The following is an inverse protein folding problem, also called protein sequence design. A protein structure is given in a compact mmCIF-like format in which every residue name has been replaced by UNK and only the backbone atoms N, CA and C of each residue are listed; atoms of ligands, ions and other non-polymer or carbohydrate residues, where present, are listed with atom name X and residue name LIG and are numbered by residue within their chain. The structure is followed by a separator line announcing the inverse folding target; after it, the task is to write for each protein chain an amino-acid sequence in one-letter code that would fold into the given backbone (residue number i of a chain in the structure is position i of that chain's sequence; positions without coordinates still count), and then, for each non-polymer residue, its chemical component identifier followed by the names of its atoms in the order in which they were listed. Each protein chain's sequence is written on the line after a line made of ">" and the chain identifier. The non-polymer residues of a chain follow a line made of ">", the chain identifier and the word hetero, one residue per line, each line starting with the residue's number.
data_IF_007036722032
#
_entry.id   IF_007036722032
#
_cell.length_a   1.000
_cell.length_b   1.000
_cell.length_c   1.000
_cell.angle_alpha   90.00
_cell.angle_beta   90.00
_cell.angle_gamma   90.00
#
_symmetry.space_group_name_H-M   'P 1'
#
loop_
_entity.id
_entity.type
_entity.pdbx_description
1 polymer ?
#
# COMPACT_ATOMS: atom_id res chain seq x y z
N UNK A 1 -44.19 1.86 23.55
CA UNK A 1 -45.45 2.81 23.80
C UNK A 1 -45.00 4.40 23.36
N UNK A 2 -44.00 4.85 22.47
CA UNK A 2 -44.34 6.31 22.58
C UNK A 2 -44.06 6.21 20.79
N UNK A 3 -43.53 5.12 20.22
CA UNK A 3 -43.36 5.04 18.63
C UNK A 3 -44.48 5.17 17.87
N UNK A 4 -45.44 4.09 18.26
CA UNK A 4 -47.31 4.15 17.58
C UNK A 4 -47.89 5.54 17.04
N UNK A 5 -47.55 6.62 18.15
CA UNK A 5 -48.05 7.63 17.91
C UNK A 5 -48.07 8.05 16.87
N UNK A 6 -46.57 8.44 16.01
CA UNK A 6 -46.19 9.66 14.83
C UNK A 6 -46.37 8.84 13.61
N UNK A 7 -47.27 7.61 13.33
CA UNK A 7 -47.26 6.86 11.77
C UNK A 7 -45.72 7.17 10.96
N UNK A 8 -44.98 6.98 12.15
CA UNK A 8 -43.24 7.08 11.48
C UNK A 8 -43.37 5.92 11.19
N UNK A 9 -42.47 5.26 10.18
CA UNK A 9 -41.81 3.70 9.97
C UNK A 9 -40.49 4.52 10.64
N UNK A 10 -40.69 3.41 11.89
CA UNK A 10 -38.87 3.02 12.93
C UNK A 10 -38.15 2.27 11.74
N UNK A 11 -37.24 3.51 11.04
CA UNK A 11 -36.34 2.87 10.20
C UNK A 11 -35.16 2.35 11.50
N UNK A 12 -35.43 0.80 11.52
CA UNK A 12 -34.42 -0.13 11.86
C UNK A 12 -32.72 -0.25 11.68
N UNK A 13 -32.08 0.07 12.18
CA UNK A 13 -30.90 0.49 12.06
C UNK A 13 -29.91 -0.56 11.24
N UNK A 14 -30.84 -0.72 10.51
CA UNK A 14 -30.30 -1.87 9.57
C UNK A 14 -30.80 -1.54 7.88
N UNK A 15 -31.03 -0.78 7.23
CA UNK A 15 -31.17 0.12 5.85
C UNK A 15 -29.79 0.09 5.52
N UNK A 16 -29.63 -0.71 4.01
CA UNK A 16 -28.14 -0.40 3.66
C UNK A 16 -28.66 1.10 3.12
N UNK A 17 -29.75 1.56 2.96
CA UNK A 17 -29.91 2.84 2.33
C UNK A 17 -29.33 3.97 2.88
N UNK A 18 -29.07 3.69 4.61
CA UNK A 18 -28.34 4.95 5.44
C UNK A 18 -27.37 4.80 5.58
N UNK A 19 -26.69 4.00 5.01
CA UNK A 19 -24.96 3.64 4.84
C UNK A 19 -24.85 4.55 3.41
N UNK A 20 -25.44 4.44 2.62
CA UNK A 20 -25.27 5.10 1.11
C UNK A 20 -25.80 6.77 1.86
N UNK A 21 -26.38 7.28 2.14
CA UNK A 21 -26.44 8.50 2.93
C UNK A 21 -25.63 8.86 3.67
N UNK A 22 -25.17 8.35 4.31
CA UNK A 22 -23.93 8.52 5.33
C UNK A 22 -22.33 8.98 5.01
N UNK A 23 -22.41 8.09 4.02
CA UNK A 23 -21.34 8.04 2.93
C UNK A 23 -21.42 9.33 1.98
N UNK A 24 -22.54 9.55 1.83
CA UNK A 24 -22.42 10.75 0.77
C UNK A 24 -22.58 12.01 1.44
N UNK A 25 -23.20 12.10 2.92
CA UNK A 25 -22.89 13.25 4.01
C UNK A 25 -21.60 13.30 4.17
N UNK A 26 -20.69 12.31 4.02
CA UNK A 26 -19.33 12.72 4.04
C UNK A 26 -18.33 13.17 3.16
N UNK A 27 -19.21 13.19 2.24
CA UNK A 27 -18.92 13.77 0.44
C UNK A 27 -17.60 12.74 -0.13
N UNK A 28 -18.20 11.47 -0.16
CA UNK A 28 -17.88 10.45 -0.70
C UNK A 28 -18.92 10.16 -2.18
N UNK A 29 -18.67 9.91 -3.13
CA UNK A 29 -19.50 10.06 -4.21
C UNK A 29 -19.86 8.44 -4.45
N UNK A 30 -20.98 7.94 -3.89
CA UNK A 30 -21.94 7.22 -4.19
C UNK A 30 -22.92 6.74 -5.57
N UNK A 31 -23.34 5.42 -5.40
CA UNK A 31 -24.05 5.26 -6.61
C UNK A 31 -24.50 3.59 -6.39
N UNK A 32 -25.84 3.10 -6.66
CA UNK A 32 -26.12 2.11 -6.37
C UNK A 32 -25.64 0.85 -7.45
N UNK A 33 -25.74 -0.14 -6.71
CA UNK A 33 -24.86 -1.35 -7.56
C UNK A 33 -25.85 -2.36 -8.10
N UNK A 34 -25.83 -3.41 -8.72
CA UNK A 34 -26.89 -4.57 -9.12
C UNK A 34 -26.04 -6.02 -9.42
N UNK A 35 -26.60 -6.81 -9.32
CA UNK A 35 -26.04 -8.12 -10.45
C UNK A 35 -27.07 -7.63 -11.77
N UNK A 36 -25.93 -7.43 -13.08
CA UNK A 36 -26.68 -7.77 -14.03
C UNK A 36 -26.16 -8.56 -15.04
N UNK A 37 -27.11 -9.46 -16.18
CA UNK A 37 -26.95 -10.09 -16.76
C UNK A 37 -25.73 -9.05 -18.14
N UNK A 38 -24.65 -9.26 -18.31
CA UNK A 38 -23.44 -8.97 -18.86
C UNK A 38 -23.95 -8.52 -20.78
N UNK A 39 -25.09 -9.64 -21.42
CA UNK A 39 -25.27 -9.48 -22.32
C UNK A 39 -26.62 -8.74 -22.73
N UNK A 40 -27.37 -8.98 -22.12
CA UNK A 40 -28.67 -8.29 -21.91
C UNK A 40 -28.64 -6.79 -21.12
N UNK A 41 -28.14 -7.05 -19.92
CA UNK A 41 -27.75 -5.79 -19.18
C UNK A 41 -29.17 -6.14 -18.30
N UNK A 42 -29.80 -6.58 -18.26
CA UNK A 42 -30.95 -7.09 -17.26
C UNK A 42 -30.83 -7.02 -16.15
N UNK A 43 -31.41 -6.61 -15.11
CA UNK A 43 -30.68 -6.65 -13.52
C UNK A 43 -31.20 -7.84 -13.42
N UNK A 44 -30.39 -8.79 -12.51
CA UNK A 44 -31.04 -10.31 -12.21
C UNK A 44 -31.07 -10.06 -10.29
N UNK A 45 -30.30 -9.10 -9.85
CA UNK A 45 -30.74 -8.99 -8.70
C UNK A 45 -30.75 -7.89 -7.72
N UNK A 46 -30.41 -7.13 -7.13
CA UNK A 46 -30.07 -6.26 -6.20
C UNK A 46 -28.81 -6.18 -5.64
N UNK A 47 -28.57 -7.01 -5.40
CA UNK A 47 -27.08 -7.36 -4.74
C UNK A 47 -26.26 -7.99 -5.52
N UNK A 48 -25.05 -7.12 -6.22
CA UNK A 48 -23.94 -6.96 -7.08
C UNK A 48 -22.94 -6.21 -6.69
N UNK A 49 -22.13 -5.75 -8.36
CA UNK A 49 -21.26 -5.25 -7.59
C UNK A 49 -21.34 -4.39 -9.53
N UNK A 50 -22.23 -4.12 -10.02
CA UNK A 50 -22.49 -3.48 -11.76
C UNK A 50 -23.07 -2.38 -11.04
N UNK A 51 -22.57 -1.17 -11.68
CA UNK A 51 -23.86 0.03 -11.91
C UNK A 51 -25.01 -0.11 -12.04
N UNK A 52 -26.27 0.11 -11.55
CA UNK A 52 -27.02 0.31 -11.62
C UNK A 52 -27.43 1.09 -12.93
N UNK A 53 -27.45 0.57 -13.95
CA UNK A 53 -27.49 1.77 -15.17
C UNK A 53 -28.65 2.02 -15.88
N UNK A 54 -30.30 2.01 -15.08
CA UNK A 54 -30.92 3.16 -15.46
C UNK A 54 -30.98 3.76 -13.85
N UNK A 55 -30.09 4.55 -13.22
CA UNK A 55 -29.93 5.52 -12.15
C UNK A 55 -28.67 6.10 -12.52
N UNK A 56 -27.77 5.42 -12.86
CA UNK A 56 -26.26 5.86 -13.04
C UNK A 56 -26.10 5.43 -14.47
N UNK A 57 -26.66 5.89 -15.77
CA UNK A 57 -26.28 5.34 -17.00
C UNK A 57 -24.43 5.75 -17.60
N UNK A 58 -23.57 6.48 -16.81
CA UNK A 58 -22.72 6.55 -17.32
C UNK A 58 -21.56 5.75 -16.27
N UNK A 59 -22.15 4.82 -15.26
CA UNK A 59 -21.50 4.22 -14.59
C UNK A 59 -21.19 5.12 -13.25
N UNK A 60 -19.98 4.95 -12.83
CA UNK A 60 -19.22 5.27 -11.56
C UNK A 60 -18.91 7.29 -12.39
N UNK A 61 -19.07 7.25 -13.13
CA UNK A 61 -18.91 8.58 -13.50
C UNK A 61 -20.61 9.37 -12.78
N UNK A 62 -21.15 8.74 -12.61
CA UNK A 62 -22.82 9.23 -11.85
C UNK A 62 -22.57 8.78 -10.90
N UNK A 63 -21.54 8.59 -10.08
CA UNK A 63 -21.78 8.65 -8.62
C UNK A 63 -21.65 9.93 -8.02
N UNK A 64 -22.26 10.18 -7.05
CA UNK A 64 -22.59 11.46 -6.19
C UNK A 64 -22.49 11.73 -5.04
N UNK A 65 -22.38 12.57 -4.15
CA UNK A 65 -22.27 13.29 -2.82
C UNK A 65 -23.23 13.63 -2.30
N UNK A 66 -24.59 14.16 -3.56
CA UNK A 66 -25.48 14.86 -3.34
C UNK A 66 -27.04 13.95 -2.80
N UNK A 67 -26.58 14.41 -1.57
CA UNK A 67 -27.61 13.30 -0.37
C UNK A 67 -28.86 13.02 -1.42
N UNK A 68 -29.80 14.29 -2.10
CA UNK A 68 -31.05 14.17 -2.44
C UNK A 68 -31.08 13.43 -3.55
N UNK A 69 -30.40 13.58 -4.62
CA UNK A 69 -30.28 12.36 -5.50
C UNK A 69 -30.12 10.72 -4.51
N UNK A 70 -29.21 10.62 -3.58
CA UNK A 70 -28.94 9.03 -2.75
C UNK A 70 -29.84 9.01 -2.26
N UNK A 71 -30.76 9.54 -1.62
CA UNK A 71 -31.97 9.20 -0.75
C UNK A 71 -33.09 8.74 -1.94
N UNK A 72 -33.49 9.43 -3.52
CA UNK A 72 -34.20 9.17 -4.05
C UNK A 72 -33.64 7.63 -4.93
N UNK A 73 -32.46 7.55 -5.10
CA UNK A 73 -32.14 6.03 -5.68
C UNK A 73 -32.11 4.72 -4.66
N UNK A 74 -32.31 4.80 -3.06
CA UNK A 74 -32.18 3.89 -2.10
C UNK A 74 -33.93 4.06 -1.95
N UNK A 75 -34.53 4.64 -2.62
CA UNK A 75 -36.49 4.76 -2.35
C UNK A 75 -36.76 3.94 -3.28
N UNK A 76 -35.76 3.37 -4.21
CA UNK A 76 -36.56 2.61 -4.99
C UNK A 76 -36.37 0.84 -4.95
N UNK A 77 -35.08 1.00 -3.98
CA UNK A 77 -34.93 -0.35 -3.86
C UNK A 77 -33.33 -0.35 -2.97
N UNK A 78 -33.25 -1.57 -2.31
CA UNK A 78 -32.35 -2.14 -1.23
C UNK A 78 -30.82 -2.47 -2.07
N UNK A 79 -30.57 -1.60 -2.97
CA UNK A 79 -28.90 -1.47 -3.59
C UNK A 79 -27.93 -2.16 -3.12
N UNK A 80 -27.21 -2.43 -3.69
CA UNK A 80 -25.65 -2.66 -3.00
C UNK A 80 -24.89 -1.26 -3.28
N UNK A 81 -24.02 -0.64 -2.42
CA UNK A 81 -23.27 1.03 -2.26
C UNK A 81 -21.74 0.22 -2.88
N UNK A 82 -21.93 1.15 -4.13
CA UNK A 82 -20.49 1.59 -4.92
C UNK A 82 -20.12 3.21 -4.50
N UNK A 83 -19.01 3.23 -3.83
CA UNK A 83 -18.15 3.92 -3.61
C UNK A 83 -17.16 3.91 -4.63
N UNK A 84 -16.87 5.33 -5.24
CA UNK A 84 -15.58 5.74 -6.42
C UNK A 84 -15.13 6.67 -5.38
N UNK A 85 -13.54 5.88 -4.85
CA UNK A 85 -12.68 5.97 -3.95
C UNK A 85 -12.17 7.24 -3.93
N UNK A 86 -12.27 8.02 -2.90
CA UNK A 86 -12.21 9.42 -2.95
C UNK A 86 -10.53 10.05 -3.06
N UNK A 87 -10.36 11.21 -4.04
CA UNK A 87 -9.28 11.68 -4.32
C UNK A 87 -8.09 11.61 -3.41
N UNK A 88 -8.17 12.01 -2.29
CA UNK A 88 -7.72 11.89 -0.97
C UNK A 88 -6.96 10.59 -0.54
N UNK A 89 -7.47 9.98 -0.75
CA UNK A 89 -7.56 8.27 -0.51
C UNK A 89 -6.90 7.45 -1.92
N UNK A 90 -6.56 6.02 -1.00
CA UNK A 90 -6.47 4.75 -2.25
C UNK A 90 -6.92 3.73 -1.35
N UNK A 91 -7.35 3.00 -1.95
CA UNK A 91 -7.31 1.40 -1.39
C UNK A 91 -6.74 0.37 -1.76
N UNK A 92 -5.75 -0.52 -0.78
CA UNK A 92 -5.28 -1.56 -1.44
C UNK A 92 -6.31 -2.67 -0.92
N UNK A 93 -6.58 -3.13 -1.69
CA UNK A 93 -7.51 -4.51 -2.50
C UNK A 93 -7.03 -6.00 -2.15
N UNK A 94 -7.53 -6.81 -0.93
CA UNK A 94 -7.15 -7.89 -0.55
C UNK A 94 -7.68 -8.78 -1.05
N UNK A 95 -7.09 -9.86 -2.20
CA UNK A 95 -7.83 -10.71 -2.40
C UNK A 95 -7.81 -11.73 -1.06
N UNK A 96 -9.62 -12.34 -1.17
CA UNK A 96 -9.96 -13.31 0.17
C UNK A 96 -9.78 -14.83 -0.34
N UNK A 97 -9.66 -15.59 0.43
CA UNK A 97 -9.68 -17.37 0.59
C UNK A 97 -9.99 -17.61 -0.78
N UNK A 98 -11.20 -17.14 -1.24
CA UNK A 98 -12.27 -18.04 -1.99
C UNK A 98 -12.02 -17.40 -3.39
N UNK A 99 -11.35 -16.32 -3.43
CA UNK A 99 -11.12 -15.49 -5.39
C UNK A 99 -10.44 -16.51 -5.58
N UNK A 100 -11.05 -16.84 -7.14
CA UNK A 100 -10.68 -17.33 -8.36
C UNK A 100 -10.00 -16.73 -9.44
N UNK A 101 -8.92 -17.01 -9.63
CA UNK A 101 -8.09 -18.50 -9.91
C UNK A 101 -7.21 -18.22 -9.14
N UNK A 102 -7.28 -17.63 -7.95
CA UNK A 102 -6.00 -17.41 -7.06
C UNK A 102 -6.04 -17.24 -5.66
N UNK A 103 -6.71 -18.55 -5.08
CA UNK A 103 -7.39 -18.77 -3.74
C UNK A 103 -6.13 -18.35 -2.48
N UNK A 104 -6.81 -17.18 -2.13
CA UNK A 104 -5.90 -16.99 -0.87
C UNK A 104 -4.17 -16.48 -0.81
N UNK A 105 -4.03 -15.70 -2.23
CA UNK A 105 -3.17 -15.05 -2.66
C UNK A 105 -2.61 -14.13 -2.14
N UNK A 106 -3.89 -13.14 -2.05
CA UNK A 106 -3.74 -11.99 -1.44
C UNK A 106 -3.40 -11.53 0.26
N UNK A 107 -4.14 -12.54 0.94
CA UNK A 107 -3.32 -12.27 2.41
C UNK A 107 -2.09 -12.92 2.64
N UNK A 108 -1.73 -13.97 2.06
CA UNK A 108 -0.59 -14.57 1.97
C UNK A 108 0.65 -13.39 1.37
N UNK A 109 0.31 -12.88 0.11
CA UNK A 109 1.12 -11.63 -0.17
C UNK A 109 1.36 -10.50 1.08
N UNK A 110 0.69 -9.91 1.28
CA UNK A 110 0.16 -8.79 2.43
C UNK A 110 1.38 -9.26 3.52
N UNK A 111 1.17 -10.75 4.32
CA UNK A 111 1.57 -11.01 5.59
C UNK A 111 3.40 -11.39 5.05
N UNK A 112 3.86 -11.38 3.72
CA UNK A 112 5.14 -11.91 2.96
C UNK A 112 5.39 -10.37 2.72
N UNK A 113 4.55 -9.12 2.48
CA UNK A 113 5.72 -7.88 2.61
C UNK A 113 5.62 -7.08 4.16
N UNK A 114 4.90 -7.78 4.84
CA UNK A 114 4.45 -6.84 6.52
C UNK A 114 5.65 -7.76 7.08
N UNK A 115 5.73 -8.85 6.71
CA UNK A 115 7.06 -9.99 7.05
C UNK A 115 8.38 -9.44 6.73
N UNK A 116 8.14 -8.86 5.47
CA UNK A 116 9.41 -7.86 4.68
C UNK A 116 9.70 -6.62 4.98
N UNK A 117 8.81 -5.76 5.15
CA UNK A 117 8.78 -4.28 5.35
C UNK A 117 8.12 -3.78 6.79
N UNK A 118 7.59 -4.65 7.45
CA UNK A 118 7.10 -3.79 8.62
C UNK A 118 5.73 -4.06 8.64
N UNK A 119 4.82 -3.90 9.65
CA UNK A 119 3.34 -4.03 9.49
C UNK A 119 2.48 -2.79 8.81
N UNK A 120 1.48 -3.31 8.62
CA UNK A 120 0.97 -2.05 8.00
C UNK A 120 -0.03 -1.54 9.16
N UNK A 121 0.06 0.12 9.16
CA UNK A 121 -0.95 0.39 10.44
C UNK A 121 -2.18 0.61 10.63
N UNK A 122 -2.86 0.28 11.61
CA UNK A 122 -4.06 0.54 11.96
C UNK A 122 -4.64 1.04 10.69
N UNK A 123 -6.06 1.01 9.99
CA UNK A 123 -6.48 1.78 8.99
C UNK A 123 -7.89 1.72 9.05
N UNK A 124 -8.39 2.49 8.57
CA UNK A 124 -9.83 2.36 7.91
C UNK A 124 -10.37 1.10 7.28
N UNK A 125 -10.76 -0.14 7.14
CA UNK A 125 -10.83 -1.62 6.79
C UNK A 125 -11.90 -1.55 6.64
N UNK A 126 -12.20 -2.45 5.40
CA UNK A 126 -13.23 -3.61 5.46
C UNK A 126 -13.24 -4.76 4.73
N UNK A 127 -14.11 -5.87 5.60
CA UNK A 127 -13.56 -6.94 5.47
C UNK A 127 -14.71 -7.10 3.93
N UNK A 128 -14.29 -7.88 3.04
CA UNK A 128 -15.56 -8.04 2.09
C UNK A 128 -16.03 -9.72 1.84
N UNK A 129 -17.13 -9.63 1.38
CA UNK A 129 -17.56 -11.09 1.70
C UNK A 129 -17.26 -11.99 1.28
N UNK A 130 -15.92 -11.69 0.29
CA UNK A 130 -15.34 -13.34 -0.24
C UNK A 130 -14.53 -13.27 1.34
N UNK A 131 -13.94 -13.09 2.39
CA UNK A 131 -13.09 -13.14 3.19
C UNK A 131 -11.82 -12.35 2.79
N UNK A 132 -11.38 -11.19 1.67
CA UNK A 132 -10.24 -10.21 1.49
C UNK A 132 -10.36 -9.49 2.02
N UNK A 133 -9.53 -8.22 1.98
CA UNK A 133 -9.78 -6.89 2.96
C UNK A 133 -9.88 -5.44 1.55
N UNK A 134 -10.13 -4.61 1.97
CA UNK A 134 -9.95 -3.62 1.52
C UNK A 134 -9.83 -2.44 2.48
N UNK A 135 -8.36 -2.12 2.62
CA UNK A 135 -7.54 -1.26 3.51
C UNK A 135 -7.34 -0.34 2.75
N UNK A 136 -7.59 1.53 3.21
CA UNK A 136 -7.92 2.45 3.17
C UNK A 136 -6.65 2.95 3.64
N UNK A 137 -6.21 4.12 2.71
CA UNK A 137 -4.74 5.18 2.71
C UNK A 137 -5.04 6.29 2.37
N UNK A 138 -4.47 6.94 3.26
CA UNK A 138 -4.63 8.80 2.67
C UNK A 138 -3.40 8.57 1.26
N UNK A 139 -3.86 9.04 -0.08
CA UNK A 139 -3.16 9.11 -0.93
C UNK A 139 -1.74 10.70 -0.51
N UNK A 140 -0.68 9.86 -0.86
CA UNK A 140 0.59 10.67 -1.25
C UNK A 140 0.39 11.69 -2.63
N UNK A 141 0.94 12.89 -2.65
CA UNK A 141 1.20 13.02 -4.07
C UNK A 141 1.89 12.23 -4.59
N UNK A 142 1.35 12.17 -6.54
CA UNK A 142 2.63 11.95 -7.00
C UNK A 142 1.72 10.76 -7.94
N UNK A 143 2.11 10.20 -9.31
CA UNK A 143 1.39 9.17 -10.11
C UNK A 143 1.98 7.64 -9.26
N UNK A 144 0.87 6.95 -9.06
CA UNK A 144 1.08 5.47 -8.75
C UNK A 144 0.93 4.76 -9.69
N UNK A 145 1.91 3.82 -10.37
CA UNK A 145 1.57 2.41 -11.09
C UNK A 145 1.15 1.41 -10.45
N UNK A 146 0.11 0.46 -10.96
CA UNK A 146 -0.33 -0.63 -10.44
C UNK A 146 0.36 -1.59 -10.72
N UNK A 147 1.68 -1.75 -11.25
CA UNK A 147 2.34 -2.64 -11.88
C UNK A 147 2.49 -3.59 -10.63
N UNK A 148 3.31 -3.16 -9.40
CA UNK A 148 4.25 -3.22 -8.58
C UNK A 148 4.08 -4.31 -7.50
N UNK A 149 2.29 -4.63 -7.14
CA UNK A 149 1.64 -5.45 -6.31
C UNK A 149 1.82 -6.73 -7.12
N UNK A 150 2.21 -7.97 -5.64
CA UNK A 150 2.07 -8.66 -5.70
C UNK A 150 0.79 -9.48 -6.56
N UNK A 151 0.46 -10.78 -6.75
CA UNK A 151 -0.83 -11.44 -7.38
C UNK A 151 -1.59 -11.45 -6.05
N UNK A 152 -2.87 -11.02 -5.94
CA UNK A 152 -3.88 -10.90 -5.58
C UNK A 152 -3.54 -9.53 -4.64
N UNK A 153 -3.40 -8.80 -4.58
CA UNK A 153 -2.84 -7.28 -4.22
C UNK A 153 -2.99 -6.32 -5.34
N UNK A 154 -4.58 -5.50 -5.24
CA UNK A 154 -4.99 -4.47 -6.00
C UNK A 154 -4.83 -3.32 -5.46
N UNK A 155 -4.07 -2.12 -6.61
CA UNK A 155 -4.45 -1.01 -6.21
C UNK A 155 -5.74 -0.31 -6.58
N UNK A 156 -6.26 0.14 -5.70
CA UNK A 156 -7.66 1.07 -6.39
C UNK A 156 -7.68 2.51 -6.29
N UNK A 157 -8.18 3.30 -6.86
CA UNK A 157 -8.06 4.73 -6.64
C UNK A 157 -9.48 5.66 -7.13
N UNK A 158 -9.24 6.73 -7.45
CA UNK A 158 -10.41 7.61 -7.52
C UNK A 158 -10.84 7.23 -9.02
N UNK A 159 -9.95 6.66 -10.16
CA UNK A 159 -10.62 5.52 -11.58
C UNK A 159 -10.67 5.12 -11.28
N UNK A 160 -11.60 4.51 -10.07
CA UNK A 160 -12.95 3.63 -9.98
C UNK A 160 -13.55 3.39 -8.88
N UNK A 161 -14.15 2.68 -8.40
CA UNK A 161 -15.00 2.10 -7.03
C UNK A 161 -14.81 0.96 -6.42
N UNK A 162 -15.20 0.99 -4.97
CA UNK A 162 -15.20 -0.12 -4.32
C UNK A 162 -16.72 -0.29 -4.06
N UNK A 163 -17.01 -1.55 -3.63
CA UNK A 163 -18.39 -1.75 -3.12
C UNK A 163 -18.21 -1.91 -1.43
N UNK A 164 -19.04 -1.05 -0.69
CA UNK A 164 -19.11 -0.51 0.54
C UNK A 164 -19.98 -1.37 1.44
N UNK A 165 -19.26 -1.92 2.70
CA UNK A 165 -20.18 -2.18 3.76
C UNK A 165 -21.77 -1.13 3.95
N UNK A 166 -22.65 -2.17 4.44
CA UNK A 166 -22.80 -2.93 4.44
C UNK A 166 -23.52 -4.27 3.39
N UNK A 167 -22.91 -3.58 1.89
CA UNK A 167 -23.26 -4.81 1.07
C UNK A 167 -23.61 -6.00 1.20
N UNK A 168 -24.07 -6.64 0.32
CA UNK A 168 -24.05 -7.75 0.07
C UNK A 168 -23.10 -9.00 -0.98
N UNK A 169 -22.52 -9.74 -0.50
CA UNK A 169 -21.53 -10.38 -2.15
C UNK A 169 -22.16 -11.26 -2.85
N UNK A 170 -22.20 -10.81 -4.10
CA UNK A 170 -23.39 -11.73 -5.01
C UNK A 170 -23.47 -13.07 -5.35
N UNK A 171 -22.22 -13.46 -4.53
CA UNK A 171 -21.53 -15.03 -5.03
C UNK A 171 -21.43 -16.18 -3.98
N UNK A 172 -21.28 -15.30 -2.74
CA UNK A 172 -21.08 -15.85 -1.35
C UNK A 172 -22.44 -15.28 -0.61
N UNK A 173 -23.37 -14.60 -0.85
CA UNK A 173 -24.22 -13.80 -0.29
C UNK A 173 -23.80 -13.37 1.09
N UNK A 174 -22.66 -13.11 1.65
CA UNK A 174 -21.92 -12.82 2.62
C UNK A 174 -21.71 -11.25 2.87
N UNK A 175 -21.93 -10.34 3.67
CA UNK A 175 -21.35 -8.90 3.82
C UNK A 175 -20.50 -8.67 4.08
N UNK A 176 -20.46 -7.07 2.98
CA UNK A 176 -18.99 -6.73 3.65
C UNK A 176 -19.21 -5.88 5.13
N UNK A 177 -17.94 -5.98 5.72
CA UNK A 177 -18.28 -5.68 7.19
C UNK A 177 -17.06 -4.48 7.19
N UNK A 178 -17.44 -3.20 8.16
CA UNK A 178 -16.45 -1.83 8.26
C UNK A 178 -15.87 -2.37 9.62
N UNK A 179 -14.50 -2.10 9.72
CA UNK A 179 -13.72 -1.80 11.29
C UNK A 179 -13.16 -0.46 10.60
N UNK A 180 -14.13 0.30 11.83
CA UNK A 180 -13.51 1.64 12.03
C UNK A 180 -12.21 1.94 12.65
N UNK A 181 -11.87 2.56 11.82
CA UNK A 181 -10.48 3.67 12.03
C UNK A 181 -9.99 4.29 11.52
N UNK A 182 -9.07 5.82 11.97
CA UNK A 182 -9.04 6.65 10.76
C UNK A 182 -8.16 6.18 10.02
N UNK A 183 -8.40 6.79 8.34
CA UNK A 183 -7.48 6.61 7.33
C UNK A 183 -6.30 6.78 7.96
N UNK A 184 -5.03 6.21 7.60
CA UNK A 184 -3.83 6.23 8.13
C UNK A 184 -3.09 6.73 6.71
N UNK A 185 -2.03 7.32 6.95
CA UNK A 185 -0.83 7.52 6.24
C UNK A 185 -0.27 5.98 5.41
N UNK A 186 -0.10 6.30 4.46
CA UNK A 186 0.35 4.70 3.51
C UNK A 186 2.19 4.33 4.73
N UNK A 187 2.61 3.22 4.75
CA UNK A 187 4.25 3.11 5.25
C UNK A 187 4.66 3.46 4.11
N UNK A 188 6.24 4.27 4.09
CA UNK A 188 6.76 4.08 3.16
C UNK A 188 7.10 3.40 2.22
N UNK A 189 7.27 2.11 2.55
CA UNK A 189 7.52 1.24 1.71
C UNK A 189 6.21 0.72 0.23
N UNK A 190 5.41 0.93 1.27
CA UNK A 190 4.29 0.40 0.43
C UNK A 190 4.20 1.80 -0.31
N UNK A 191 4.27 2.86 -0.20
CA UNK A 191 4.39 3.86 -0.85
C UNK A 191 5.42 3.85 -1.88
N UNK A 192 6.31 3.56 -1.73
CA UNK A 192 7.71 3.12 -2.71
C UNK A 192 7.20 2.17 -3.81
N UNK A 193 6.35 0.92 -3.05
CA UNK A 193 6.34 0.11 -4.01
C UNK A 193 5.15 0.82 -5.33
N UNK A 194 4.06 1.40 -4.41
CA UNK A 194 3.49 1.89 -5.10
C UNK A 194 3.74 3.07 -6.63
N UNK A 195 4.85 4.15 -6.39
CA UNK A 195 5.70 4.87 -6.68
C UNK A 195 6.52 4.69 -8.24
N UNK A 196 6.73 3.35 -8.34
CA UNK A 196 8.00 2.80 -9.54
C UNK A 196 7.57 2.80 -11.05
N UNK A 197 7.92 4.21 -11.23
CA UNK A 197 7.76 4.58 -12.56
C UNK A 197 9.00 4.78 -12.93
N UNK A 198 10.05 4.78 -12.10
CA UNK A 198 11.28 5.83 -12.53
C UNK A 198 12.85 4.98 -12.72
N UNK A 199 12.20 3.51 -12.61
CA UNK A 199 13.46 2.34 -12.73
C UNK A 199 13.75 1.39 -13.66
N UNK A 200 12.46 1.37 -15.02
CA UNK A 200 12.70 1.23 -16.41
C UNK A 200 12.95 1.56 -17.68
N UNK A 201 12.85 3.18 -17.44
CA UNK A 201 13.45 3.63 -18.97
C UNK A 201 14.56 4.19 -19.21
N UNK A 202 15.43 3.57 -18.85
CA UNK A 202 16.74 3.45 -19.52
C UNK A 202 17.49 2.28 -19.79
N UNK A 203 16.58 1.29 -20.65
CA UNK A 203 17.61 0.58 -21.92
C UNK A 203 16.75 0.54 -22.68
N UNK A 204 16.86 1.09 -24.13
CA UNK A 204 16.34 1.10 -24.88
C UNK A 204 17.34 -0.49 -25.60
N UNK A 205 16.46 -1.28 -25.95
CA UNK A 205 16.95 -2.54 -26.55
C UNK A 205 17.86 -2.41 -27.50
N UNK A 206 19.65 -2.01 -27.75
CA UNK A 206 20.31 -2.35 -29.26
C UNK A 206 20.39 -4.17 -28.70
N UNK A 207 19.28 -4.06 -29.38
CA UNK A 207 19.95 -6.09 -30.19
C UNK A 207 21.15 -6.32 -30.65
N UNK A 208 21.25 -7.07 -30.36
CA UNK A 208 21.66 -8.69 -30.72
C UNK A 208 21.89 -9.84 -29.78
N UNK A 209 21.33 -10.72 -30.60
CA UNK A 209 21.57 -12.26 -30.66
C UNK A 209 21.75 -13.16 -29.32
N UNK A 210 20.97 -13.56 -28.95
CA UNK A 210 21.06 -15.24 -28.77
C UNK A 210 22.36 -16.08 -28.01
N UNK A 211 21.94 -16.60 -27.08
CA UNK A 211 21.99 -17.83 -26.72
C UNK A 211 21.23 -18.68 -25.74
N UNK A 212 20.85 -19.89 -25.73
CA UNK A 212 20.74 -21.02 -24.67
C UNK A 212 21.34 -21.03 -23.86
N UNK A 213 21.01 -21.43 -22.64
CA UNK A 213 21.68 -22.86 -21.43
C UNK A 213 21.00 -22.12 -20.13
N UNK A 214 19.97 -22.78 -19.83
CA UNK A 214 19.87 -24.12 -18.79
C UNK A 214 19.86 -24.15 -17.71
N UNK A 215 19.44 -24.72 -17.13
CA UNK A 215 19.17 -25.21 -15.94
C UNK A 215 19.29 -23.70 -14.70
N UNK A 216 17.58 -24.33 -13.80
CA UNK A 216 17.59 -24.63 -12.85
C UNK A 216 18.83 -25.00 -11.78
N UNK A 217 18.50 -23.54 -10.69
CA UNK A 217 18.88 -23.69 -9.50
C UNK A 217 18.86 -23.15 -8.36
N UNK A 218 18.28 -23.21 -7.01
CA UNK A 218 18.37 -22.73 -5.51
C UNK A 218 17.56 -21.65 -5.41
N UNK A 219 16.11 -22.53 -4.58
CA UNK A 219 15.78 -22.02 -3.71
C UNK A 219 16.54 -21.75 -2.36
N UNK A 220 16.43 -20.89 -2.04
CA UNK A 220 17.40 -20.40 -0.55
C UNK A 220 18.33 -18.78 -0.76
N UNK A 221 17.79 -17.88 0.13
CA UNK A 221 18.80 -16.63 0.33
C UNK A 221 18.27 -15.38 -0.28
N UNK A 222 17.92 -14.25 0.66
CA UNK A 222 17.56 -12.89 0.29
C UNK A 222 18.69 -12.37 -0.96
N UNK A 223 18.52 -11.54 -1.25
CA UNK A 223 19.77 -10.36 -1.69
C UNK A 223 20.72 -10.38 -1.04
N UNK A 224 21.56 -9.82 -1.70
CA UNK A 224 23.35 -9.95 -1.12
C UNK A 224 22.95 -8.96 -0.09
N UNK A 225 22.46 -7.76 -0.69
CA UNK A 225 22.27 -6.49 -0.04
C UNK A 225 21.47 -6.55 1.52
N UNK A 226 20.29 -7.43 1.61
CA UNK A 226 19.53 -7.98 2.67
C UNK A 226 20.40 -8.90 3.70
N UNK A 227 21.45 -9.60 3.23
CA UNK A 227 21.92 -10.50 4.06
C UNK A 227 23.46 -9.74 4.43
N UNK A 228 23.79 -8.58 3.96
CA UNK A 228 25.20 -7.49 4.44
C UNK A 228 24.23 -6.91 5.45
N UNK A 229 23.00 -6.35 4.90
CA UNK A 229 22.79 -5.73 6.02
C UNK A 229 22.03 -6.18 7.78
N UNK A 230 21.49 -7.49 7.39
CA UNK A 230 21.58 -8.81 8.76
C UNK A 230 23.04 -8.65 9.19
N UNK A 231 23.41 -9.33 8.56
CA UNK A 231 25.24 -9.84 9.06
C UNK A 231 26.04 -8.74 9.62
N UNK A 232 26.03 -7.83 9.47
CA UNK A 232 27.27 -6.48 9.49
C UNK A 232 26.63 -5.48 10.51
N UNK A 233 27.24 -4.91 11.32
CA UNK A 233 26.75 -3.92 12.22
C UNK A 233 27.42 -2.41 11.81
N UNK A 234 26.86 -1.63 12.16
CA UNK A 234 27.47 -0.24 12.00
C UNK A 234 28.67 0.47 12.68
N UNK A 235 29.33 -0.65 13.33
CA UNK A 235 30.86 -0.65 13.22
C UNK A 235 31.42 -1.50 12.27
N UNK A 236 31.44 -2.17 11.97
CA UNK A 236 31.94 -2.79 10.86
C UNK A 236 32.36 -2.06 9.44
N UNK A 237 31.27 -1.04 9.18
CA UNK A 237 30.76 -0.24 8.36
C UNK A 237 31.82 0.83 8.60
N UNK A 238 31.37 1.58 9.58
CA UNK A 238 32.19 3.19 9.96
C UNK A 238 33.45 3.23 10.41
N UNK A 239 33.76 2.40 11.22
CA UNK A 239 35.10 2.72 11.81
C UNK A 239 36.57 1.89 11.10
N UNK A 240 36.70 1.37 10.15
CA UNK A 240 37.32 1.42 9.32
C UNK A 240 37.60 2.28 8.43
N UNK A 241 36.20 3.62 8.42
CA UNK A 241 36.88 4.72 8.09
C UNK A 241 37.03 5.50 8.82
N UNK A 242 37.52 5.89 9.74
CA UNK A 242 38.10 6.47 10.97
C UNK A 242 36.78 6.75 11.73
N UNK A 243 35.32 6.42 11.45
CA UNK A 243 34.20 6.86 12.37
C UNK A 243 34.60 6.52 13.93
N UNK A 244 34.02 7.25 14.72
CA UNK A 244 34.16 6.97 16.20
C UNK A 244 32.50 6.97 16.67
N UNK A 245 31.97 5.47 17.51
CA UNK A 245 30.99 5.19 17.68
C UNK A 245 30.49 6.65 19.22
N UNK A 246 30.01 7.12 19.81
CA UNK A 246 29.59 7.87 20.42
C UNK A 246 28.71 7.18 21.54
N UNK A 247 28.00 6.32 21.71
CA UNK A 247 26.97 5.29 22.02
C UNK A 247 27.34 4.20 22.56
N UNK A 248 27.13 3.65 24.04
CA UNK A 248 27.33 2.15 24.53
C UNK A 248 27.37 1.06 23.36
N UNK A 249 25.90 0.76 22.26
CA UNK A 249 25.68 0.61 21.58
C UNK A 249 25.77 0.74 19.93
N UNK A 250 26.72 0.50 19.03
CA UNK A 250 26.41 0.99 18.08
C UNK A 250 25.53 0.95 16.57
N UNK A 251 24.70 -0.32 16.73
CA UNK A 251 23.66 -0.21 16.20
C UNK A 251 22.12 0.05 16.16
N UNK A 252 22.14 0.35 18.14
CA UNK A 252 20.59 0.73 18.84
C UNK A 252 20.49 2.22 18.16
N UNK A 253 19.12 2.32 18.20
CA UNK A 253 18.40 3.21 17.57
C UNK A 253 18.60 4.64 18.55
N UNK A 254 18.82 5.78 17.85
CA UNK A 254 19.53 6.76 18.70
C UNK A 254 20.94 6.81 18.98
N UNK A 255 21.85 5.75 18.47
CA UNK A 255 22.97 5.46 18.42
C UNK A 255 24.00 7.05 17.69
N UNK A 256 25.04 7.71 18.11
CA UNK A 256 25.39 8.86 17.87
C UNK A 256 26.83 8.61 17.51
N UNK A 257 26.99 9.22 16.09
CA UNK A 257 28.44 8.93 15.30
C UNK A 257 28.89 10.10 14.84
N UNK A 258 30.61 10.28 14.99
CA UNK A 258 31.17 11.24 14.58
C UNK A 258 32.44 10.93 13.63
N UNK A 259 32.40 11.52 12.57
CA UNK A 259 33.29 11.92 11.31
C UNK A 259 34.84 11.99 11.99
N UNK A 260 35.87 11.43 11.49
CA UNK A 260 37.11 12.52 12.05
C UNK A 260 37.29 13.87 11.56
N UNK A 261 36.40 14.11 10.74
CA UNK A 261 36.73 15.91 10.36
C UNK A 261 35.69 16.84 10.54
N UNK A 262 34.69 15.77 11.22
CA UNK A 262 33.60 16.74 12.25
C UNK A 262 33.73 18.10 12.92
N UNK A 263 33.58 19.23 12.36
CA UNK A 263 33.22 20.44 13.56
C UNK A 263 32.63 20.56 14.53
N UNK A 264 31.73 19.34 14.83
CA UNK A 264 30.12 19.46 15.26
C UNK A 264 30.35 18.58 16.27
N UNK A 265 29.59 18.54 17.51
CA UNK A 265 30.12 17.02 18.59
C UNK A 265 29.38 15.59 18.34
N UNK A 266 28.21 15.51 16.72
CA UNK A 266 27.41 14.61 16.39
C UNK A 266 27.38 14.62 15.10
N UNK A 267 27.78 13.79 14.07
CA UNK A 267 28.14 13.85 12.61
C UNK A 267 26.71 13.01 11.98
N UNK A 268 26.73 11.86 12.59
CA UNK A 268 24.88 10.94 12.25
C UNK A 268 24.46 10.77 13.81
N UNK A 269 23.33 9.74 12.95
CA UNK A 269 22.65 9.02 14.11
C UNK A 269 21.98 7.96 13.03
N UNK A 270 21.75 6.69 14.35
CA UNK A 270 21.22 5.34 13.79
C UNK A 270 19.71 5.88 14.36
N UNK A 271 18.75 6.23 13.26
CA UNK A 271 17.37 6.09 12.93
C UNK A 271 16.36 5.07 12.36
N UNK A 272 16.02 4.08 13.10
CA UNK A 272 15.35 3.04 12.40
C UNK A 272 16.12 1.67 11.64
N UNK A 273 17.22 1.49 12.00
CA UNK A 273 18.20 1.20 11.40
C UNK A 273 18.85 1.78 10.49
N UNK A 274 19.13 2.46 9.83
CA UNK A 274 19.67 3.61 9.10
C UNK A 274 20.47 4.99 9.86
N UNK A 275 21.52 5.29 8.99
CA UNK A 275 22.52 6.13 9.50
C UNK A 275 22.11 7.58 8.56
N UNK A 276 21.66 8.31 9.04
CA UNK A 276 20.59 9.98 9.20
C UNK A 276 22.26 10.55 9.40
N UNK A 277 22.63 11.57 8.49
CA UNK A 277 23.91 12.38 8.46
C UNK A 277 23.73 13.53 8.69
N UNK A 278 24.01 14.62 9.54
CA UNK A 278 23.90 15.90 9.62
C UNK A 278 25.06 17.00 9.00
N UNK A 279 26.13 16.15 9.35
CA UNK A 279 27.25 16.81 8.48
C UNK A 279 28.14 17.00 7.24
N UNK A 280 28.06 18.24 6.52
CA UNK A 280 28.38 18.61 5.36
C UNK A 280 29.63 18.02 4.73
N UNK A 281 30.59 17.46 6.20
CA UNK A 281 31.92 17.33 5.98
C UNK A 281 32.24 15.84 6.01
N UNK A 282 31.83 14.86 5.05
CA UNK A 282 31.47 13.68 5.34
C UNK A 282 31.26 12.83 3.75
N UNK A 283 31.60 11.46 3.89
CA UNK A 283 31.11 11.21 2.05
C UNK A 283 29.88 10.75 1.64
N UNK A 284 28.74 11.60 2.70
CA UNK A 284 27.44 11.08 2.51
C UNK A 284 26.82 12.28 2.14
N UNK A 285 25.82 12.41 1.69
CA UNK A 285 24.92 13.47 1.69
C UNK A 285 23.96 13.84 2.81
N UNK A 286 24.16 14.70 3.06
CA UNK A 286 23.52 15.74 4.58
C UNK A 286 22.10 14.82 3.95
N UNK A 287 21.43 14.07 5.54
CA UNK A 287 19.91 13.89 5.46
C UNK A 287 19.05 15.14 5.61
N UNK A 288 18.34 15.95 4.59
CA UNK A 288 17.33 16.96 5.78
C UNK A 288 16.83 16.98 6.20
N UNK A 289 15.93 17.87 7.53
CA UNK A 289 15.10 17.67 8.26
C UNK A 289 13.75 17.70 7.22
N UNK A 290 13.07 16.41 6.86
CA UNK A 290 12.12 16.34 6.32
C UNK A 290 11.93 15.40 5.24
N UNK A 291 13.07 15.15 4.58
CA UNK A 291 13.35 13.62 3.85
C UNK A 291 13.61 12.64 4.62
N UNK A 292 13.00 11.39 4.32
CA UNK A 292 12.92 10.22 4.87
C UNK A 292 14.11 9.25 4.30
N UNK A 293 14.86 9.62 3.99
CA UNK A 293 16.14 8.70 3.58
C UNK A 293 17.48 8.93 4.24
N UNK A 294 17.68 8.10 5.24
CA UNK A 294 18.81 7.66 6.22
C UNK A 294 19.76 6.72 4.97
N UNK A 295 20.25 5.94 5.28
CA UNK A 295 21.33 5.36 4.77
C UNK A 295 21.06 3.60 5.09
N UNK A 296 20.89 3.05 4.64
CA UNK A 296 21.21 1.45 4.72
C UNK A 296 22.52 1.14 4.80
N UNK A 297 23.03 0.27 6.14
CA UNK A 297 24.01 -0.67 6.13
C UNK A 297 25.08 -1.00 4.67
N UNK A 298 24.28 -1.23 4.07
CA UNK A 298 25.01 -1.83 2.12
C UNK A 298 24.86 -0.65 1.41
N UNK A 299 23.76 0.98 1.38
CA UNK A 299 24.13 1.90 0.89
C UNK A 299 25.38 3.02 1.67
N UNK A 300 25.78 2.69 2.84
CA UNK A 300 26.77 3.47 3.37
C UNK A 300 28.05 2.49 3.17
N UNK A 301 28.11 1.19 3.28
CA UNK A 301 29.40 0.40 2.91
C UNK A 301 29.35 0.66 1.13
N UNK A 302 28.74 1.12 0.28
CA UNK A 302 29.01 1.36 -1.41
C UNK A 302 29.31 2.78 -0.97
N UNK A 303 28.92 3.72 -0.61
CA UNK A 303 29.52 5.09 0.03
C UNK A 303 30.90 4.78 -0.27
N UNK A 304 30.99 4.43 1.28
CA UNK A 304 32.67 4.46 1.79
C UNK A 304 33.59 3.71 0.74
N UNK A 305 33.06 2.70 0.74
CA UNK A 305 34.28 1.90 -0.37
C UNK A 305 34.18 1.84 -1.55
N UNK A 306 33.17 2.16 -2.23
CA UNK A 306 32.62 1.80 -3.66
C UNK A 306 32.62 3.45 -4.38
N UNK A 307 32.52 4.52 -3.75
CA UNK A 307 31.99 5.76 -4.21
C UNK A 307 30.16 5.95 -4.62
N UNK A 308 29.57 4.99 -3.93
CA UNK A 308 28.50 4.56 -3.80
C UNK A 308 28.24 4.11 -5.37
N UNK A 309 29.06 3.28 -5.66
CA UNK A 309 28.92 2.51 -6.89
C UNK A 309 28.45 0.91 -6.25
N UNK A 310 26.93 0.67 -6.11
CA UNK A 310 25.83 -0.14 -5.40
C UNK A 310 26.85 -1.70 -6.40
N UNK A 311 26.37 -1.76 -7.19
CA UNK A 311 26.99 -2.96 -8.58
C UNK A 311 28.22 -3.21 -7.69
N UNK A 312 29.62 -2.27 -8.09
CA UNK A 312 30.83 -2.54 -7.51
C UNK A 312 30.72 -3.27 -6.07
N UNK A 313 30.20 -2.63 -5.05
CA UNK A 313 29.86 -3.55 -3.76
C UNK A 313 29.25 -4.36 -4.04
N UNK A 314 27.86 -4.83 -4.69
CA UNK A 314 27.87 -6.25 -4.22
C UNK A 314 28.60 -7.13 -4.78
N UNK A 315 29.04 -6.75 -6.24
CA UNK A 315 30.45 -7.81 -6.81
C UNK A 315 31.21 -8.05 -5.71
N UNK A 316 31.90 -6.79 -4.91
CA UNK A 316 33.05 -6.83 -4.07
C UNK A 316 32.85 -8.01 -2.74
N UNK A 317 31.12 -7.78 -2.07
CA UNK A 317 30.66 -9.05 -1.39
C UNK A 317 30.26 -10.15 -1.92
N UNK A 318 29.75 -10.45 -3.12
CA UNK A 318 30.00 -11.79 -3.78
C UNK A 318 31.37 -12.62 -3.95
N UNK A 319 32.42 -11.45 -4.00
CA UNK A 319 33.63 -12.22 -3.85
C UNK A 319 34.67 -12.82 -2.68
N UNK A 320 33.85 -12.07 -1.67
CA UNK A 320 34.45 -12.47 -0.25
C UNK A 320 33.64 -13.38 0.67
N UNK A 321 32.15 -13.72 -0.14
CA UNK A 321 31.71 -14.58 0.16
C UNK A 321 31.99 -16.47 -0.67
N UNK A 322 32.83 -16.60 -1.80
CA UNK A 322 33.12 -17.85 -1.95
C UNK A 322 34.69 -17.48 -1.48
#
# INVERSE_FOLDING_TARGET
>A
MAIEALRATVIDATDIGAYAIEAAANNWEVGPLCKRDRDTGRILHPYGKDPLGRLVPHGVNDFTSDVATVINWWSQGPWNIGVRVPESMFVLDVDGPDRHPHPGKGLQALAELEDRYGPLPPTFTQITGSGGLHLFFRRPPGKFSKTHLPAGLEYKDHGGYIVLAPSRHPDTGERYVRCDHPVAAPPPWLTDLLLAEKNRHRITPTRRRSQLHGHLSGFFSGSIADNYCKSTTWAEILMPHAWSCLSPNPDADGAKWLHPTATSSCSATIKHGCLFVYSPNTPFQVTESGTANGYTKFRAFAVLNHGGDMSAAARALRAVSR
#
